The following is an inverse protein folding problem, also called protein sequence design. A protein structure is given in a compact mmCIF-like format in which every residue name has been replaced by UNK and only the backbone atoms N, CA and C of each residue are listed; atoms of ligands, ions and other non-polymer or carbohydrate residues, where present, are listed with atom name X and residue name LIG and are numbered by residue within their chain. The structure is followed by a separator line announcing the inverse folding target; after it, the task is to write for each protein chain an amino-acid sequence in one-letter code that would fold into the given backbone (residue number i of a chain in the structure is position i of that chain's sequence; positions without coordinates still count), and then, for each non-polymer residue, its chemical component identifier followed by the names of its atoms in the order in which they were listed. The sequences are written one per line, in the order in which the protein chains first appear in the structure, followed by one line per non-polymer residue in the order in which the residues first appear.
data_IF_896293053981
#
_entry.id   IF_896293053981
#
_cell.length_a   1.000
_cell.length_b   1.000
_cell.length_c   1.000
_cell.angle_alpha   90.00
_cell.angle_beta   90.00
_cell.angle_gamma   90.00
#
_symmetry.space_group_name_H-M   'P 1'
#
loop_
_entity.id
_entity.type
_entity.pdbx_description
1 polymer ?
#
# COMPACT_ATOMS: atom_id res chain seq x y z
N UNK A 1 4.86 10.46 -7.28
CA UNK A 1 3.81 10.41 -5.68
C UNK A 1 2.83 11.11 -6.47
N UNK A 2 2.60 11.24 -7.88
CA UNK A 2 1.09 11.81 -7.97
C UNK A 2 0.06 10.40 -8.11
N UNK A 3 0.60 9.42 -7.97
CA UNK A 3 -0.70 8.42 -7.68
C UNK A 3 -1.27 8.25 -6.63
N UNK A 4 -0.43 8.84 -5.30
CA UNK A 4 -0.87 8.85 -4.15
C UNK A 4 -1.71 10.10 -4.01
N UNK A 5 -1.56 11.53 -4.49
CA UNK A 5 -2.36 12.65 -4.90
C UNK A 5 -3.77 12.48 -5.82
N UNK A 6 -3.58 11.67 -6.72
CA UNK A 6 -5.02 11.38 -7.08
C UNK A 6 -5.84 10.53 -6.20
N UNK A 7 -4.91 9.61 -5.69
CA UNK A 7 -5.91 9.04 -4.75
C UNK A 7 -6.54 9.45 -3.77
N UNK A 8 -5.98 10.19 -3.10
CA UNK A 8 -6.23 11.64 -2.17
C UNK A 8 -7.35 12.20 -2.42
N UNK A 9 -7.41 12.82 -3.92
CA UNK A 9 -8.50 13.47 -4.23
C UNK A 9 -9.55 12.30 -4.64
N UNK A 10 -9.41 11.45 -4.71
CA UNK A 10 -10.46 10.54 -4.85
C UNK A 10 -11.15 9.94 -3.47
N UNK A 11 -10.38 9.88 -2.26
CA UNK A 11 -10.98 10.06 -0.67
C UNK A 11 -11.44 10.97 -0.09
N UNK A 12 -11.29 11.94 -1.25
CA UNK A 12 -11.80 13.22 -0.68
C UNK A 12 -13.21 13.89 -1.22
N UNK A 13 -13.31 13.00 -2.39
CA UNK A 13 -14.65 12.74 -3.39
C UNK A 13 -15.56 12.92 -2.24
N UNK A 14 -16.95 13.42 -2.53
CA UNK A 14 -17.89 13.32 -1.57
C UNK A 14 -18.97 12.11 -2.53
N UNK A 15 -18.22 11.58 -3.33
CA UNK A 15 -19.28 10.28 -3.71
C UNK A 15 -18.21 9.16 -2.45
N UNK A 16 -19.50 8.68 -1.77
CA UNK A 16 -19.23 7.63 -0.77
C UNK A 16 -18.45 6.17 -1.23
N UNK A 17 -18.06 6.22 -2.11
CA UNK A 17 -17.24 5.01 -2.75
C UNK A 17 -15.90 5.37 -2.64
N UNK A 18 -14.92 4.44 -1.91
CA UNK A 18 -13.64 4.20 -2.00
C UNK A 18 -13.44 4.15 -3.49
N UNK A 19 -12.56 4.66 -3.98
CA UNK A 19 -11.47 5.10 -5.10
C UNK A 19 -10.52 3.67 -5.44
N UNK A 20 -11.13 2.60 -5.21
CA UNK A 20 -10.65 1.41 -6.00
C UNK A 20 -9.68 1.79 -7.14
N UNK A 21 -9.79 2.12 -7.98
CA UNK A 21 -9.01 1.75 -8.99
C UNK A 21 -7.78 2.96 -9.07
N UNK A 22 -7.39 4.35 -8.20
CA UNK A 22 -6.37 5.23 -7.53
C UNK A 22 -5.43 4.41 -6.94
N UNK A 23 -6.51 3.46 -5.85
CA UNK A 23 -5.77 2.10 -5.12
C UNK A 23 -5.16 1.66 -5.47
N UNK A 24 -5.13 0.87 -6.82
CA UNK A 24 -4.74 -0.01 -7.09
C UNK A 24 -3.61 0.99 -7.77
N UNK A 25 -3.51 1.97 -8.66
CA UNK A 25 -2.64 2.64 -9.54
C UNK A 25 -1.28 2.99 -8.07
N UNK A 26 -1.97 3.24 -6.89
CA UNK A 26 -1.08 3.76 -5.78
C UNK A 26 -0.32 2.24 -5.65
N UNK A 27 -1.28 1.13 -5.27
CA UNK A 27 -0.23 0.06 -5.25
C UNK A 27 0.90 -0.39 -6.28
N UNK A 28 0.42 -0.69 -7.57
CA UNK A 28 1.33 -1.11 -8.43
C UNK A 28 2.15 -0.41 -8.15
N UNK A 29 2.54 0.95 -8.30
CA UNK A 29 3.82 1.77 -8.15
C UNK A 29 4.22 1.68 -7.11
N UNK A 30 4.17 1.47 -5.78
CA UNK A 30 4.46 1.17 -4.62
C UNK A 30 5.22 0.57 -4.80
N UNK A 31 4.76 -0.80 -4.76
CA UNK A 31 4.98 -2.50 -4.80
C UNK A 31 6.18 -2.78 -5.76
N UNK A 32 6.74 -1.84 -6.74
CA UNK A 32 7.45 -1.94 -7.73
C UNK A 32 8.41 -1.12 -7.16
N UNK A 33 8.11 -0.11 -6.50
CA UNK A 33 9.48 0.74 -5.70
C UNK A 33 9.58 -0.08 -4.53
N UNK A 34 9.11 -0.59 -3.54
CA UNK A 34 9.52 -1.40 -3.00
C UNK A 34 10.80 -2.72 -2.95
N UNK A 35 10.05 -3.68 -4.40
CA UNK A 35 10.95 -4.20 -5.13
C UNK A 35 12.54 -3.55 -5.82
N UNK A 36 12.20 -2.25 -6.01
CA UNK A 36 13.33 -2.31 -6.69
C UNK A 36 14.36 -1.46 -5.66
N UNK A 37 14.00 -1.01 -4.70
CA UNK A 37 14.71 -0.69 -3.19
C UNK A 37 14.84 -1.96 -2.31
N UNK A 38 14.72 -3.03 -2.48
CA UNK A 38 14.74 -4.33 -1.80
C UNK A 38 16.33 -4.03 -0.76
N UNK A 39 17.20 -3.65 -1.39
CA UNK A 39 18.53 -3.82 -1.13
C UNK A 39 18.69 -2.55 -0.45
N UNK A 40 18.00 -1.25 -0.88
CA UNK A 40 18.44 0.02 0.08
C UNK A 40 18.07 -0.31 1.10
N UNK A 41 18.84 0.38 2.17
CA UNK A 41 18.65 0.62 3.32
C UNK A 41 17.36 2.14 3.70
N UNK A 42 17.06 2.60 2.57
CA UNK A 42 16.94 4.15 2.87
C UNK A 42 15.71 3.93 1.93
N UNK A 43 14.55 4.83 2.37
CA UNK A 43 12.91 4.57 2.00
C UNK A 43 12.99 6.25 1.34
N UNK A 44 12.68 6.66 0.36
CA UNK A 44 12.52 7.69 0.24
C UNK A 44 11.03 8.58 1.01
N UNK A 45 11.58 9.64 1.68
CA UNK A 45 10.17 10.35 2.95
C UNK A 45 8.93 10.14 1.90
N UNK A 46 8.85 9.89 0.67
CA UNK A 46 7.59 11.02 0.00
C UNK A 46 6.74 9.44 -0.05
N UNK A 47 7.73 8.04 0.01
CA UNK A 47 7.19 7.12 -0.43
C UNK A 47 6.31 6.49 1.01
N UNK A 48 7.16 6.60 2.14
CA UNK A 48 7.52 6.33 3.47
C UNK A 48 6.22 7.02 4.08
N UNK A 49 6.00 8.26 3.99
CA UNK A 49 4.54 9.31 4.00
C UNK A 49 3.44 8.45 3.12
N UNK A 50 3.27 8.10 2.09
CA UNK A 50 2.21 8.08 1.16
C UNK A 50 1.44 6.68 1.68
N UNK A 51 2.26 5.89 2.05
CA UNK A 51 2.08 4.54 2.77
C UNK A 51 1.74 4.35 4.18
N UNK A 52 2.14 5.41 5.23
CA UNK A 52 1.99 5.80 6.49
C UNK A 52 0.04 6.34 6.17
N UNK A 53 0.33 7.25 5.97
CA UNK A 53 -1.06 8.50 5.21
C UNK A 53 -2.12 7.11 4.82
N UNK A 54 -1.92 5.87 3.74
CA UNK A 54 -2.70 5.23 3.49
C UNK A 54 -3.75 4.44 4.71
N UNK A 55 -2.61 3.97 5.65
CA UNK A 55 -2.84 3.09 6.97
C UNK A 55 -3.56 4.30 8.14
N UNK A 56 -3.51 5.37 7.93
CA UNK A 56 -3.57 6.74 9.28
C UNK A 56 -4.88 6.69 8.31
N UNK A 57 -5.64 6.45 7.16
CA UNK A 57 -7.17 6.41 6.20
C UNK A 57 -7.39 5.22 6.37
N UNK A 58 -7.02 3.59 6.49
CA UNK A 58 -7.77 3.23 6.43
C UNK A 58 -8.43 2.87 8.24
N UNK A 59 -7.61 3.31 9.17
CA UNK A 59 -7.48 3.19 10.72
C UNK A 59 -8.98 4.11 10.84
N UNK A 60 -9.22 5.08 10.39
CA UNK A 60 -10.17 5.99 10.91
C UNK A 60 -11.49 5.70 9.46
N UNK A 61 -11.52 5.24 8.69
CA UNK A 61 -12.13 4.73 7.42
C UNK A 61 -12.34 3.06 7.20
N UNK A 62 -12.14 2.75 8.09
CA UNK A 62 -12.00 0.67 7.72
C UNK A 62 -13.89 0.37 7.19
N UNK A 63 -14.37 0.90 7.66
CA UNK A 63 -15.91 0.83 7.81
C UNK A 63 -16.41 0.70 6.17
N UNK A 64 -16.09 1.35 5.41
CA UNK A 64 -16.41 1.72 3.63
C UNK A 64 -15.05 0.96 3.21
N UNK A 65 -14.10 0.55 3.39
CA UNK A 65 -13.01 -0.14 2.92
C UNK A 65 -13.00 -1.26 2.46
N UNK A 66 -13.23 -1.99 1.25
CA UNK A 66 -13.29 -3.23 1.08
C UNK A 66 -11.93 -4.12 1.40
N UNK A 67 -12.03 -5.41 1.46
CA UNK A 67 -11.51 -6.56 2.80
C UNK A 67 -10.19 -6.42 2.00
N UNK A 68 -9.98 -6.60 0.71
CA UNK A 68 -8.86 -6.55 -0.29
C UNK A 68 -8.12 -5.79 -0.33
N UNK A 69 -8.70 -4.47 -0.09
CA UNK A 69 -7.67 -3.27 0.13
C UNK A 69 -6.90 -3.11 1.30
N UNK A 70 -7.62 -3.64 2.63
CA UNK A 70 -6.79 -3.60 3.66
C UNK A 70 -5.73 -4.65 3.56
N UNK A 71 -5.72 -6.09 3.11
CA UNK A 71 -5.06 -7.26 2.62
C UNK A 71 -3.42 -6.65 1.94
N UNK A 72 -4.00 -5.47 0.82
CA UNK A 72 -3.23 -5.24 -0.25
C UNK A 72 -2.35 -4.34 1.06
N UNK A 73 -3.01 -2.48 1.43
CA UNK A 73 -2.34 -1.93 2.33
C UNK A 73 -1.21 -2.89 3.41
N UNK A 74 -2.14 -3.61 3.96
CA UNK A 74 -0.43 -4.64 5.13
C UNK A 74 0.38 -5.09 4.28
N UNK A 75 0.27 -6.21 3.45
CA UNK A 75 1.44 -6.08 2.31
C UNK A 75 2.12 -4.97 2.40
N UNK A 76 1.48 -3.94 1.51
CA UNK A 76 2.61 -2.60 1.27
C UNK A 76 3.75 -2.73 2.47
N UNK A 77 2.83 -2.05 3.91
CA UNK A 77 3.66 -1.72 4.59
C UNK A 77 4.76 -2.74 5.10
N UNK A 78 4.37 -3.92 5.09
CA UNK A 78 5.58 -5.28 4.97
C UNK A 78 6.41 -5.47 4.19
N UNK A 79 5.89 -5.09 2.49
CA UNK A 79 6.99 -5.20 2.06
C UNK A 79 8.29 -4.04 2.05
N UNK A 80 7.38 -2.60 2.75
CA UNK A 80 8.41 -1.34 2.73
C UNK A 80 9.03 -1.32 3.55
N UNK A 81 8.65 -1.43 4.86
CA UNK A 81 9.34 -1.19 6.01
C UNK A 81 10.40 -2.38 6.63
N UNK A 82 9.70 -4.05 6.40
CA UNK A 82 10.14 -4.89 6.94
C UNK A 82 10.32 -5.91 6.29
N UNK A 83 10.15 -5.84 4.76
CA UNK A 83 11.70 -6.05 3.72
C UNK A 83 10.43 -8.04 3.06
N UNK A 84 9.22 -8.34 4.08
CA UNK A 84 8.58 -9.42 3.47
C UNK A 84 7.48 -9.15 3.09
N UNK A 85 6.60 -10.64 2.72
CA UNK A 85 5.32 -10.65 2.43
C UNK A 85 4.21 -11.38 3.17
N UNK A 86 3.63 -10.41 4.08
CA UNK A 86 2.76 -11.53 5.15
C UNK A 86 2.06 -12.85 4.17
N UNK A 87 0.95 -12.27 2.84
CA UNK A 87 0.19 -12.90 2.27
C UNK A 87 0.88 -13.52 0.96
N UNK A 88 2.05 -14.07 1.05
CA UNK A 88 2.74 -15.10 0.39
C UNK A 88 2.48 -15.89 -0.20
N UNK A 89 1.70 -15.96 -2.10
CA UNK A 89 1.02 -17.41 -2.13
C UNK A 89 2.13 -18.24 -2.92
N UNK A 90 4.03 -17.89 -2.75
CA UNK A 90 4.20 -19.38 -3.52
C UNK A 90 5.00 -20.12 -1.82
N UNK A 91 5.25 -21.21 -2.73
CA UNK A 91 5.60 -22.35 -1.51
C UNK A 91 6.45 -21.86 -0.81
N UNK A 92 6.52 -22.58 0.59
CA UNK A 92 7.52 -22.49 0.99
C UNK A 92 8.86 -23.32 1.09
N UNK A 93 9.46 -22.42 0.97
CA UNK A 93 10.91 -23.36 0.28
C UNK A 93 11.63 -24.43 1.33
N UNK A 94 11.42 -25.70 1.21
CA UNK A 94 11.68 -26.57 1.49
C UNK A 94 13.12 -26.62 2.65
N UNK A 95 13.01 -26.41 4.07
CA UNK A 95 13.64 -26.52 4.64
C UNK A 95 14.81 -24.96 5.51
N UNK A 96 13.47 -24.27 6.11
CA UNK A 96 13.53 -23.89 7.21
C UNK A 96 13.63 -24.74 8.66
#
# INVERSE_FOLDING_TARGET
MQCWVDFQEGLSSEKRKYPVQQFRAFWEVTKRYAELTRSDPLIHRSVAGAVNGLLDFLEVENKRVPGDVLRDAERLECLLFNGYDPHFEGDELPGL
#
